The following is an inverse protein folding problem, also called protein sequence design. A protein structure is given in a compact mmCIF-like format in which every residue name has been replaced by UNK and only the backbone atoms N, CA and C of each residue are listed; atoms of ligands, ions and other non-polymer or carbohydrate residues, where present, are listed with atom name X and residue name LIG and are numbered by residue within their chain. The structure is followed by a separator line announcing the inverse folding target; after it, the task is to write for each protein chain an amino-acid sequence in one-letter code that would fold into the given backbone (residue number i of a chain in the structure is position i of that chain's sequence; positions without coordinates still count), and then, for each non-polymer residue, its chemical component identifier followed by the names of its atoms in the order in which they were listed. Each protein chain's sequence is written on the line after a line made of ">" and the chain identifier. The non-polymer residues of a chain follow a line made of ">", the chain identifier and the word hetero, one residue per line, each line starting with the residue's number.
data_IF_940906302219
#
_entry.id   IF_940906302219
#
_cell.length_a   1.000
_cell.length_b   1.000
_cell.length_c   1.000
_cell.angle_alpha   90.00
_cell.angle_beta   90.00
_cell.angle_gamma   90.00
#
_symmetry.space_group_name_H-M   'P 1'
#
loop_
_entity.id
_entity.type
_entity.pdbx_description
1 polymer ?
#
# COMPACT_ATOMS: atom_id res chain seq x y z
N UNK A 1 -13.51 -10.12 -44.65
CA UNK A 1 -12.82 -10.07 -43.97
C UNK A 1 -13.19 -9.22 -42.78
N UNK A 2 -12.80 -9.35 -41.45
CA UNK A 2 -13.39 -8.99 -40.55
C UNK A 2 -12.23 -8.08 -39.73
N UNK A 3 -12.42 -7.33 -39.12
CA UNK A 3 -11.81 -6.50 -38.65
C UNK A 3 -10.49 -6.87 -37.61
N UNK A 4 -9.24 -7.02 -37.76
CA UNK A 4 -7.81 -7.39 -37.19
C UNK A 4 -8.41 -6.50 -35.71
N UNK A 5 -8.61 -7.12 -34.61
CA UNK A 5 -8.09 -6.44 -33.22
C UNK A 5 -6.90 -6.88 -33.15
N UNK A 6 -5.61 -5.41 -32.89
CA UNK A 6 -4.41 -5.79 -32.56
C UNK A 6 -4.03 -5.33 -31.08
N UNK A 7 -3.84 -6.03 -30.15
CA UNK A 7 -3.41 -5.53 -28.57
C UNK A 7 -1.59 -5.38 -28.94
N UNK A 8 -1.39 -3.73 -28.31
CA UNK A 8 -0.17 -3.93 -27.97
C UNK A 8 -0.11 -3.22 -26.74
N UNK A 9 0.56 -4.14 -25.64
CA UNK A 9 1.04 -3.20 -24.45
C UNK A 9 2.90 -3.50 -24.70
N UNK A 10 3.12 -2.03 -24.70
CA UNK A 10 4.53 -1.82 -24.48
C UNK A 10 4.83 -1.42 -22.91
N UNK A 11 4.95 -2.67 -22.03
CA UNK A 11 6.06 -2.23 -21.07
C UNK A 11 7.27 -2.21 -21.58
N UNK A 12 7.81 -0.98 -21.27
CA UNK A 12 8.97 -0.66 -22.27
C UNK A 12 10.59 -1.41 -20.77
N UNK A 13 9.83 -2.09 -19.84
CA UNK A 13 11.37 -2.51 -19.19
C UNK A 13 10.69 -3.90 -17.90
N UNK A 14 11.72 -4.54 -18.23
CA UNK A 14 11.46 -6.30 -18.11
C UNK A 14 11.60 -6.15 -16.69
N UNK A 15 12.11 -5.46 -15.83
CA UNK A 15 12.60 -5.11 -14.38
C UNK A 15 11.36 -5.00 -13.64
N UNK A 16 10.95 -5.81 -12.85
CA UNK A 16 9.69 -5.15 -11.69
C UNK A 16 9.78 -5.25 -9.90
N UNK A 17 10.04 -4.04 -9.51
CA UNK A 17 10.18 -3.76 -7.97
C UNK A 17 8.90 -4.48 -7.17
N UNK A 18 8.99 -5.02 -6.24
CA UNK A 18 8.05 -4.84 -5.35
C UNK A 18 8.12 -4.17 -4.11
N UNK A 19 6.98 -3.29 -3.59
CA UNK A 19 7.00 -2.35 -2.53
C UNK A 19 5.90 -2.91 -1.69
N UNK A 20 6.32 -2.59 -0.59
CA UNK A 20 5.54 -3.29 0.46
C UNK A 20 4.84 -2.43 1.03
N UNK A 21 3.09 -2.49 1.50
CA UNK A 21 2.55 -1.32 1.94
C UNK A 21 3.00 -0.52 3.47
N UNK A 22 4.41 -1.67 4.11
CA UNK A 22 4.97 -0.92 5.20
C UNK A 22 6.02 0.01 4.58
N UNK A 23 6.05 0.52 3.80
CA UNK A 23 7.16 1.16 3.31
C UNK A 23 6.36 2.57 3.04
N UNK A 24 6.63 3.90 4.41
CA UNK A 24 6.60 4.68 4.40
C UNK A 24 6.62 5.76 3.17
N UNK A 25 8.32 5.43 2.83
CA UNK A 25 8.92 6.32 1.61
C UNK A 25 8.01 6.09 0.36
N UNK A 26 7.24 5.31 -0.01
CA UNK A 26 6.23 5.01 -1.13
C UNK A 26 4.76 5.20 -0.66
N UNK A 27 4.59 4.60 0.51
CA UNK A 27 2.87 4.18 0.65
C UNK A 27 2.67 5.95 2.00
N UNK A 28 1.44 6.06 1.74
CA UNK A 28 0.81 6.97 2.96
C UNK A 28 -0.48 6.60 2.95
N UNK A 29 -0.95 6.73 4.02
CA UNK A 29 -2.27 6.05 4.57
C UNK A 29 -3.18 7.24 5.59
N UNK A 30 -4.12 7.68 4.66
CA UNK A 30 -5.12 9.10 5.48
C UNK A 30 -6.49 8.53 5.69
N UNK A 31 -6.77 9.52 7.20
CA UNK A 31 -6.32 9.48 8.41
C UNK A 31 -5.38 8.24 8.69
N UNK A 32 -4.03 8.33 9.13
CA UNK A 32 -3.10 7.22 9.85
C UNK A 32 -3.82 6.38 10.51
N UNK A 33 -4.49 7.39 12.13
CA UNK A 33 -5.28 6.61 12.64
C UNK A 33 -6.97 5.56 12.11
N UNK A 34 -6.83 5.73 11.13
CA UNK A 34 -8.09 4.95 10.64
C UNK A 34 -7.52 3.63 10.30
N UNK A 35 -5.91 3.54 9.90
CA UNK A 35 -5.40 2.46 9.11
C UNK A 35 -4.89 1.15 10.69
N UNK A 36 -4.94 0.19 10.41
CA UNK A 36 -4.22 -1.18 10.73
C UNK A 36 -3.64 -2.08 10.45
N UNK A 37 -2.43 -2.01 10.92
CA UNK A 37 -1.55 -2.92 9.80
C UNK A 37 -1.74 -4.90 10.47
N UNK A 38 -2.57 -5.53 9.48
CA UNK A 38 -2.76 -7.08 10.34
C UNK A 38 -1.64 -7.70 9.22
N UNK A 39 -1.49 -8.72 10.09
CA UNK A 39 -0.35 -9.75 10.10
C UNK A 39 -0.72 -11.01 9.84
N UNK A 40 -0.26 -11.78 8.56
CA UNK A 40 -0.64 -13.48 8.25
C UNK A 40 0.01 -13.82 7.14
N UNK A 41 0.28 -14.92 6.99
CA UNK A 41 0.91 -15.73 5.81
C UNK A 41 0.20 -15.24 4.51
N UNK A 42 -0.69 -15.43 4.25
CA UNK A 42 -1.69 -15.19 2.74
C UNK A 42 -1.01 -13.80 2.43
N UNK A 43 -0.38 -12.44 2.71
CA UNK A 43 0.09 -11.51 2.62
C UNK A 43 1.56 -11.82 1.57
N UNK A 44 1.54 -10.80 0.92
CA UNK A 44 2.89 -10.51 0.63
C UNK A 44 3.99 -9.64 1.64
N UNK A 45 5.10 -10.01 1.77
CA UNK A 45 5.84 -9.45 3.17
C UNK A 45 5.52 -9.83 4.77
N UNK A 46 4.09 -10.44 4.48
CA UNK A 46 3.67 -10.94 5.90
C UNK A 46 2.94 -9.88 6.45
N UNK A 47 2.64 -8.77 5.75
CA UNK A 47 1.41 -7.79 6.29
C UNK A 47 0.42 -7.00 5.31
N UNK A 48 -0.91 -6.72 5.81
CA UNK A 48 -1.72 -5.70 5.08
C UNK A 48 -2.23 -4.76 5.93
N UNK A 49 -2.29 -3.35 5.28
CA UNK A 49 -2.95 -2.10 5.84
C UNK A 49 -4.33 -2.50 5.65
N UNK A 50 -5.07 -2.48 6.64
CA UNK A 50 -6.66 -2.52 6.61
C UNK A 50 -7.21 -1.23 6.90
N UNK A 51 -8.25 -0.72 6.69
CA UNK A 51 -9.59 0.01 7.66
C UNK A 51 -11.02 -0.82 7.50
N UNK A 52 -11.99 0.03 8.12
CA UNK A 52 -12.85 -0.50 7.98
C UNK A 52 -13.80 1.27 8.16
N UNK A 53 -12.85 2.22 8.08
CA UNK A 53 -13.73 3.86 8.18
C UNK A 53 -13.98 4.18 6.73
N UNK A 54 -14.97 4.43 6.70
CA UNK A 54 -15.19 5.06 5.32
C UNK A 54 -14.63 6.78 5.38
N UNK A 55 -14.34 7.13 3.77
CA UNK A 55 -13.80 8.17 3.31
C UNK A 55 -12.17 8.35 3.88
N UNK A 56 -11.46 7.26 3.94
CA UNK A 56 -9.95 7.13 4.27
C UNK A 56 -9.59 6.88 2.59
N UNK A 57 -7.98 7.32 3.43
CA UNK A 57 -7.45 7.07 1.25
C UNK A 57 -5.98 6.82 1.62
N UNK A 58 -5.63 5.94 0.83
CA UNK A 58 -4.88 5.37 0.56
C UNK A 58 -3.62 6.51 -0.36
N UNK A 59 -2.06 6.70 -0.67
CA UNK A 59 -1.53 6.89 -2.05
C UNK A 59 -0.16 6.43 -2.15
N UNK A 60 -0.02 6.26 -3.33
CA UNK A 60 1.17 5.16 -3.69
C UNK A 60 1.74 6.38 -4.52
N UNK A 61 2.80 6.53 -4.24
CA UNK A 61 3.72 7.33 -4.71
C UNK A 61 4.83 6.53 -5.46
N UNK A 62 5.51 6.37 -7.11
CA UNK A 62 6.11 5.68 -7.44
C UNK A 62 6.52 6.26 -9.03
N UNK A 63 8.00 5.90 -9.57
CA UNK A 63 8.03 6.21 -10.88
C UNK A 63 7.91 4.67 -11.82
N UNK A 64 8.01 5.31 -13.17
CA UNK A 64 7.89 3.95 -13.79
C UNK A 64 6.98 4.08 -14.86
N UNK A 65 7.00 2.94 -15.92
CA UNK A 65 5.91 3.03 -17.26
C UNK A 65 4.44 2.09 -16.53
N UNK A 66 4.34 2.00 -15.33
CA UNK A 66 3.75 0.71 -14.97
C UNK A 66 3.19 0.80 -13.07
N UNK A 67 2.01 0.56 -13.08
CA UNK A 67 1.29 0.27 -11.36
C UNK A 67 0.84 -1.34 -11.58
N UNK A 68 0.89 -2.18 -10.74
CA UNK A 68 -0.54 -3.13 -10.44
C UNK A 68 0.00 -2.77 -8.75
N UNK A 69 -1.03 -2.30 -7.75
CA UNK A 69 -1.72 -2.45 -6.92
C UNK A 69 -2.36 -3.79 -6.61
N UNK A 70 -2.22 -4.59 -5.18
CA UNK A 70 -2.49 -5.59 -4.59
C UNK A 70 -2.96 -5.82 -3.17
N UNK A 71 -4.22 -6.39 -2.76
CA UNK A 71 -4.59 -6.27 -1.35
C UNK A 71 -5.85 -7.05 -1.62
N UNK A 72 -7.04 -6.93 -0.60
CA UNK A 72 -7.58 -8.20 0.02
C UNK A 72 -9.08 -7.64 -0.82
N UNK A 73 -9.54 -8.91 -0.88
CA UNK A 73 -11.46 -8.80 -1.59
C UNK A 73 -12.05 -9.78 -0.80
N UNK A 74 -13.27 -9.34 -1.14
CA UNK A 74 -14.24 -10.57 -0.02
C UNK A 74 -15.78 -9.83 0.26
N UNK A 75 -16.49 -10.51 0.90
CA UNK A 75 -18.08 -10.01 1.11
C UNK A 75 -18.36 -9.10 1.49
N UNK A 76 -17.29 -8.92 2.39
CA UNK A 76 -17.31 -7.55 3.15
C UNK A 76 -16.51 -6.01 2.94
N UNK A 77 -15.90 -6.28 1.66
CA UNK A 77 -15.08 -5.29 1.06
C UNK A 77 -15.49 -4.23 0.65
N UNK A 78 -15.04 -2.72 0.66
CA UNK A 78 -15.35 -2.14 0.21
C UNK A 78 -15.25 -1.30 -2.01
N UNK A 79 -16.53 -0.75 -1.80
CA UNK A 79 -16.18 -0.22 -3.09
C UNK A 79 -15.17 1.03 -2.65
N UNK A 80 -14.65 1.67 -3.73
CA UNK A 80 -13.31 2.30 -4.00
C UNK A 80 -13.43 3.02 -4.98
N UNK A 81 -13.34 4.51 -4.88
CA UNK A 81 -12.59 6.03 -6.01
C UNK A 81 -10.80 4.92 -6.11
N UNK A 82 -10.17 5.30 -7.47
CA UNK A 82 -8.99 5.36 -7.39
C UNK A 82 -8.62 6.03 -8.73
N UNK A 83 -7.69 6.78 -8.80
CA UNK A 83 -7.26 7.95 -9.23
C UNK A 83 -5.97 7.88 -9.60
N UNK A 84 -5.28 7.99 -10.97
CA UNK A 84 -3.86 7.92 -11.15
C UNK A 84 -3.49 9.64 -11.67
N UNK A 85 -2.57 9.90 -10.44
CA UNK A 85 -2.23 11.54 -11.13
C UNK A 85 -3.46 12.17 -11.08
N UNK A 86 -3.58 13.86 -11.89
CA UNK A 86 -4.68 14.33 -11.76
C UNK A 86 -5.60 14.13 -12.87
N UNK A 87 -5.38 12.83 -13.27
CA UNK A 87 -6.44 11.99 -14.05
C UNK A 87 -8.42 11.81 -13.46
N UNK A 88 -8.71 11.04 -14.51
CA UNK A 88 -10.23 10.45 -13.60
C UNK A 88 -10.02 9.40 -12.90
N UNK A 89 -10.92 9.62 -11.81
CA UNK A 89 -11.24 9.07 -10.91
C UNK A 89 -12.48 7.95 -11.57
N UNK A 90 -12.04 6.76 -11.07
CA UNK A 90 -12.69 5.52 -11.60
C UNK A 90 -13.20 4.58 -10.11
N UNK A 91 -13.89 4.45 -10.38
CA UNK A 91 -15.27 3.79 -9.13
C UNK A 91 -14.88 2.16 -9.26
N UNK A 92 -14.20 1.51 -8.34
CA UNK A 92 -13.84 -0.02 -8.34
C UNK A 92 -14.38 -0.80 -7.17
N UNK A 93 -14.49 -1.81 -7.43
CA UNK A 93 -15.26 -2.38 -6.53
C UNK A 93 -14.64 -3.94 -5.89
N UNK A 94 -14.10 -3.89 -4.74
CA UNK A 94 -13.16 -5.28 -3.89
C UNK A 94 -14.35 -6.29 -3.12
N UNK A 95 -16.02 -5.95 -3.05
CA UNK A 95 -16.63 -6.79 -2.72
C UNK A 95 -16.77 -7.86 -3.88
N UNK A 96 -17.01 -9.45 -3.04
CA UNK A 96 -17.33 -10.76 -4.15
C UNK A 96 -18.10 -11.08 -2.80
N UNK A 97 -19.37 -12.06 -2.88
CA UNK A 97 -20.49 -12.79 -2.61
C UNK A 97 -19.22 -14.27 -1.78
N UNK A 98 -18.26 -14.23 -1.62
CA UNK A 98 -17.29 -15.30 -1.75
C UNK A 98 -16.28 -15.53 -0.71
N UNK A 99 -15.45 -16.41 0.28
CA UNK A 99 -14.82 -15.84 1.44
C UNK A 99 -13.39 -14.97 0.84
N UNK A 100 -12.62 -14.25 1.50
CA UNK A 100 -11.74 -13.00 1.43
C UNK A 100 -10.51 -13.89 0.78
N UNK A 101 -9.90 -13.14 -0.53
CA UNK A 101 -8.60 -13.40 -0.99
C UNK A 101 -7.58 -12.45 -1.01
N UNK A 102 -6.59 -12.83 -0.94
CA UNK A 102 -5.33 -11.42 -0.61
C UNK A 102 -4.64 -11.98 -1.32
N UNK A 103 -3.81 -11.01 -1.89
CA UNK A 103 -3.00 -10.33 -2.97
C UNK A 103 -3.59 -10.61 -4.34
N UNK A 104 -4.32 -9.55 -4.33
CA UNK A 104 -5.72 -9.47 -5.00
C UNK A 104 -5.37 -8.46 -6.15
N UNK A 105 -5.36 -8.01 -7.18
CA UNK A 105 -4.98 -7.14 -8.06
C UNK A 105 -6.46 -5.65 -8.02
N UNK A 106 -6.57 -4.84 -7.44
CA UNK A 106 -6.89 -4.46 -6.97
C UNK A 106 -7.20 -2.81 -8.13
N UNK A 107 -5.98 -2.45 -8.82
CA UNK A 107 -5.28 -1.54 -9.78
C UNK A 107 -4.58 -1.70 -10.91
N UNK A 108 -4.31 -1.39 -11.91
CA UNK A 108 -3.53 -1.58 -12.47
C UNK A 108 -3.10 -0.41 -13.67
N UNK A 109 -1.88 0.03 -14.35
CA UNK A 109 -2.02 0.62 -15.50
C UNK A 109 -0.73 0.69 -15.69
N UNK A 110 -0.38 0.43 -17.25
CA UNK A 110 0.78 0.48 -18.06
C UNK A 110 0.77 1.33 -19.29
N UNK A 111 1.91 1.44 -19.68
CA UNK A 111 1.97 2.66 -20.66
C UNK A 111 2.62 4.34 -20.44
N UNK A 112 3.31 4.03 -18.69
CA UNK A 112 2.75 5.53 -18.42
C UNK A 112 4.14 6.33 -18.62
N UNK A 113 4.65 7.21 -18.09
CA UNK A 113 6.12 8.07 -18.68
C UNK A 113 7.14 7.26 -18.08
N UNK A 114 8.10 6.67 -18.75
CA UNK A 114 9.03 6.27 -18.05
C UNK A 114 10.13 7.31 -17.67
N UNK A 115 10.54 6.81 -16.82
CA UNK A 115 11.74 7.15 -15.04
C UNK A 115 10.77 8.91 -14.79
N UNK A 116 9.56 8.38 -14.63
CA UNK A 116 8.95 10.20 -14.27
C UNK A 116 8.08 9.75 -12.89
N UNK A 117 7.74 10.56 -11.91
CA UNK A 117 6.91 10.12 -10.95
C UNK A 117 5.75 10.16 -11.05
N UNK A 118 4.70 9.51 -10.36
CA UNK A 118 3.82 8.82 -10.49
C UNK A 118 2.83 9.03 -9.02
N UNK A 119 1.45 9.05 -8.91
CA UNK A 119 0.82 9.24 -7.59
C UNK A 119 -0.41 8.42 -7.68
N UNK A 120 -0.35 7.36 -7.13
CA UNK A 120 -1.90 6.32 -7.50
C UNK A 120 -2.66 6.65 -6.07
N UNK A 121 -3.89 7.14 -6.50
CA UNK A 121 -4.95 7.46 -4.93
C UNK A 121 -5.95 6.49 -4.97
N UNK A 122 -6.14 5.65 -3.85
CA UNK A 122 -7.34 5.56 -4.01
C UNK A 122 -8.17 5.53 -2.51
N UNK A 123 -9.46 5.94 -2.19
CA UNK A 123 -10.37 5.98 -1.33
C UNK A 123 -11.42 5.29 -0.95
N UNK A 124 -11.57 5.27 0.12
CA UNK A 124 -12.68 4.47 0.26
C UNK A 124 -14.03 4.95 0.56
N UNK A 125 -14.88 4.70 -0.44
CA UNK A 125 -16.16 5.22 -0.59
C UNK A 125 -17.53 4.27 0.01
N UNK A 126 -17.21 3.48 0.69
CA UNK A 126 -17.91 2.29 1.21
C UNK A 126 -18.31 3.21 2.79
N UNK A 127 -19.69 2.86 2.59
CA UNK A 127 -20.26 3.31 4.42
C UNK A 127 -20.73 2.23 5.05
N UNK A 128 -20.57 1.99 6.29
CA UNK A 128 -21.09 0.91 7.58
C UNK A 128 -20.11 0.28 7.43
N UNK A 129 -19.09 -0.04 7.41
CA UNK A 129 -18.08 -0.80 8.28
C UNK A 129 -17.27 -1.69 7.56
N UNK A 130 -17.40 -1.61 5.65
CA UNK A 130 -17.04 -2.29 4.84
C UNK A 130 -15.40 -1.83 5.09
N UNK A 131 -14.38 -3.11 4.19
CA UNK A 131 -13.35 -3.28 4.71
C UNK A 131 -12.59 -3.32 3.14
N UNK A 132 -11.84 -1.72 3.37
CA UNK A 132 -10.90 -1.97 2.96
C UNK A 132 -8.99 -2.22 2.99
N UNK A 133 -8.40 -2.71 2.13
CA UNK A 133 -7.34 -3.34 2.13
C UNK A 133 -6.33 -3.42 1.17
N UNK A 134 -5.09 -2.90 1.42
CA UNK A 134 -3.51 -2.79 0.95
C UNK A 134 -2.85 -3.89 1.27
N UNK A 135 -2.14 -4.66 0.21
CA UNK A 135 -1.13 -5.46 1.04
C UNK A 135 0.30 -4.90 -0.11
N UNK A 136 0.61 -4.89 -1.34
CA UNK A 136 1.81 -4.63 -1.86
C UNK A 136 1.34 -3.76 -3.09
N UNK A 137 2.57 -3.62 -3.90
CA UNK A 137 2.63 -2.89 -5.11
C UNK A 137 3.32 -3.36 -6.18
N UNK A 138 3.00 -3.74 -6.98
CA UNK A 138 4.30 -3.69 -8.53
C UNK A 138 4.34 -2.97 -9.34
N UNK A 139 5.64 -1.91 -9.38
CA UNK A 139 5.96 -1.27 -10.27
C UNK A 139 7.48 -1.11 -11.08
N UNK A 140 8.07 -0.46 -11.91
CA UNK A 140 8.94 -0.50 -12.53
C UNK A 140 10.28 -0.78 -11.49
N UNK A 141 10.99 -1.63 -11.52
CA UNK A 141 12.01 -1.93 -11.01
C UNK A 141 13.51 -0.87 -11.07
N UNK A 142 13.72 -0.34 -12.55
CA UNK A 142 14.73 0.52 -12.72
C UNK A 142 14.47 1.66 -12.21
N UNK A 143 13.28 2.54 -11.91
CA UNK A 143 13.06 3.52 -11.85
C UNK A 143 12.78 3.81 -10.25
N UNK A 144 12.29 2.51 -9.45
CA UNK A 144 12.51 2.24 -8.15
C UNK A 144 13.19 1.45 -7.07
N UNK A 145 14.41 1.06 -7.83
CA UNK A 145 15.19 0.26 -7.13
C UNK A 145 16.02 1.28 -5.59
N UNK A 146 15.65 2.76 -6.03
CA UNK A 146 16.41 3.84 -4.74
C UNK A 146 15.72 3.68 -3.27
N UNK A 147 15.20 2.51 -3.30
CA UNK A 147 14.81 2.55 -2.05
C UNK A 147 15.83 1.16 -1.70
N UNK A 148 17.16 0.62 -2.26
CA UNK A 148 17.74 -0.66 -2.22
C UNK A 148 18.96 -0.48 -2.01
N UNK A 149 19.69 0.96 -2.41
CA UNK A 149 21.12 1.41 -2.83
C UNK A 149 21.50 2.68 -1.97
N UNK A 150 20.44 3.16 -1.20
CA UNK A 150 21.03 4.77 -0.58
C UNK A 150 21.36 3.79 1.14
N UNK A 151 21.47 3.03 1.85
CA UNK A 151 22.33 2.22 2.84
C UNK A 151 23.54 1.81 2.73
N UNK A 152 23.87 1.36 1.60
CA UNK A 152 25.35 0.90 1.57
C UNK A 152 26.23 2.29 0.81
N UNK A 153 26.40 3.64 1.56
CA UNK A 153 26.88 4.68 1.03
C UNK A 153 28.18 4.52 2.49
N UNK A 154 28.59 3.53 2.73
CA UNK A 154 30.00 2.87 3.57
C UNK A 154 31.60 3.08 2.43
N UNK A 155 32.14 4.09 2.68
CA UNK A 155 33.59 4.34 2.65
C UNK A 155 34.09 4.13 1.05
N UNK A 156 33.87 4.49 0.10
CA UNK A 156 34.87 4.27 -0.99
C UNK A 156 36.31 5.04 -0.44
N UNK A 157 37.11 3.90 -0.14
CA UNK A 157 38.57 4.05 0.49
C UNK A 157 39.28 3.67 -0.78
N UNK A 158 39.69 4.60 -1.89
CA UNK A 158 40.49 3.71 -2.55
C UNK A 158 42.13 3.17 -2.76
N UNK A 159 42.53 2.75 -2.63
CA UNK A 159 44.06 2.72 -2.77
C UNK A 159 44.61 0.89 -3.00
N UNK A 160 45.05 0.72 -4.92
CA UNK A 160 45.84 0.84 -5.39
C UNK A 160 46.85 -0.77 -5.03
N UNK A 161 47.21 -1.38 -6.35
CA UNK A 161 47.62 -2.22 -6.72
C UNK A 161 49.09 -2.69 -5.63
N UNK A 162 49.48 -3.91 -5.47
CA UNK A 162 50.60 -4.44 -4.42
C UNK A 162 51.42 -5.63 -5.44
N UNK A 163 52.62 -5.23 -5.98
CA UNK A 163 53.14 -6.10 -6.57
C UNK A 163 54.84 -6.38 -5.97
N UNK A 164 55.24 -7.56 -5.66
CA UNK A 164 56.21 -7.20 -4.84
C UNK A 164 57.90 -6.91 -4.78
N UNK A 165 58.83 -6.90 -3.87
CA UNK A 165 59.97 -6.60 -3.66
C UNK A 165 60.52 -7.19 -2.44
N UNK A 166 61.21 -8.19 -2.16
CA UNK A 166 62.35 -8.88 -1.47
C UNK A 166 62.82 -7.48 -0.51
N UNK A 167 63.34 -7.95 0.67
CA UNK A 167 64.68 -7.78 1.35
C UNK A 167 64.59 -7.97 2.64
N UNK A 168 65.00 -8.05 3.77
CA UNK A 168 66.37 -7.83 4.51
C UNK A 168 65.65 -7.83 6.20
N UNK A 169 66.33 -8.17 7.05
CA UNK A 169 66.93 -8.08 8.23
C UNK A 169 66.36 -8.16 9.61
N UNK A 170 66.74 -8.83 10.30
CA UNK A 170 67.12 -9.12 11.91
C UNK A 170 65.95 -8.43 12.72
N UNK A 171 65.89 -9.79 13.75
CA UNK A 171 66.21 -9.61 15.44
C UNK A 171 65.99 -9.19 16.19
N UNK A 172 65.26 -9.05 17.01
CA UNK A 172 65.43 -8.59 18.52
C UNK A 172 64.16 -8.93 19.52
N UNK A 173 63.50 -9.63 19.92
CA UNK A 173 63.62 -10.47 21.25
C UNK A 173 63.59 -9.26 22.45
N UNK A 174 62.61 -9.05 23.69
CA UNK A 174 62.15 -8.27 24.55
C UNK A 174 60.87 -8.03 24.52
N UNK A 175 60.08 -8.41 25.24
CA UNK A 175 60.04 -8.70 26.46
C UNK A 175 59.57 -7.70 27.34
N UNK A 176 58.34 -7.66 28.23
CA UNK A 176 57.85 -5.84 28.83
C UNK A 176 56.21 -5.71 29.26
N UNK A 177 56.18 -6.45 30.46
CA UNK A 177 54.70 -6.21 31.11
C UNK A 177 54.94 -4.95 31.97
N UNK A 178 53.71 -4.17 31.71
CA UNK A 178 52.98 -2.99 32.85
C UNK A 178 51.58 -3.15 32.45
N UNK A 179 50.98 -3.46 33.11
CA UNK A 179 50.07 -2.57 34.69
C UNK A 179 49.73 -1.27 34.53
N UNK A 180 48.08 -1.34 34.78
CA UNK A 180 47.06 -1.44 35.42
C UNK A 180 46.31 0.65 35.59
N UNK A 181 45.10 0.23 36.26
CA UNK A 181 44.46 1.46 36.14
C UNK A 181 43.74 1.80 35.20
N UNK A 182 42.48 2.14 35.19
CA UNK A 182 41.72 2.29 36.52
C UNK A 182 40.27 2.22 36.25
N UNK A 183 39.43 1.66 37.21
CA UNK A 183 37.71 1.77 37.22
C UNK A 183 36.77 2.77 37.93
N UNK A 184 36.10 2.90 36.53
CA UNK A 184 35.58 4.40 36.66
C UNK A 184 34.08 3.96 35.84
N UNK A 185 32.72 3.18 36.43
CA UNK A 185 31.80 2.59 36.35
C UNK A 185 31.02 3.47 36.70
N UNK A 186 29.86 4.65 36.47
CA UNK A 186 29.02 5.21 36.99
C UNK A 186 27.78 5.57 36.09
N UNK A 187 26.60 4.65 36.29
CA UNK A 187 25.54 4.55 35.54
C UNK A 187 24.78 4.19 37.12
N UNK A 188 22.79 4.36 37.11
CA UNK A 188 22.28 5.63 37.12
C UNK A 188 21.97 5.78 38.35
N UNK A 189 21.01 6.91 38.46
CA UNK A 189 19.60 6.34 38.71
C UNK A 189 18.38 6.79 37.51
N UNK A 190 17.34 5.71 37.80
CA UNK A 190 15.92 5.55 37.19
C UNK A 190 14.93 6.53 38.02
N UNK A 191 14.06 6.92 36.85
CA UNK A 191 12.79 7.51 37.66
C UNK A 191 12.02 7.35 36.36
N UNK A 192 10.44 6.00 36.93
CA UNK A 192 9.32 5.99 35.97
C UNK A 192 9.01 7.05 36.63
N UNK A 193 7.56 7.63 36.08
CA UNK A 193 6.56 8.12 36.35
C UNK A 193 5.47 7.25 36.43
N UNK A 194 4.38 6.92 37.26
CA UNK A 194 2.98 6.34 37.40
C UNK A 194 2.04 6.67 36.42
N UNK A 195 1.29 5.79 35.85
CA UNK A 195 -0.26 5.69 35.27
C UNK A 195 -1.22 6.59 36.21
N UNK A 196 -2.31 7.26 35.46
CA UNK A 196 -3.31 8.15 35.97
C UNK A 196 -4.49 7.28 36.60
N UNK A 197 -4.92 7.27 37.29
CA UNK A 197 -6.47 6.47 37.54
C UNK A 197 -7.30 6.51 36.95
N UNK A 198 -7.86 5.59 36.69
CA UNK A 198 -9.45 5.34 35.83
C UNK A 198 -10.50 6.53 37.07
N UNK A 199 -11.18 6.85 35.82
CA UNK A 199 -12.88 7.86 36.56
C UNK A 199 -13.45 7.11 35.73
N UNK A 200 -14.30 6.21 36.83
CA UNK A 200 -15.59 5.68 36.79
C UNK A 200 -16.50 6.67 36.61
N UNK A 201 -17.80 6.84 35.85
CA UNK A 201 -18.87 7.66 36.24
C UNK A 201 -20.07 7.01 35.70
N UNK A 202 -21.09 6.33 35.83
CA UNK A 202 -21.80 5.68 35.54
C UNK A 202 -23.53 7.10 35.61
N UNK A 203 -23.95 7.01 34.16
CA UNK A 203 -25.21 7.69 34.44
C UNK A 203 -26.38 7.01 33.97
N UNK A 204 -27.35 7.52 34.71
CA UNK A 204 -28.76 6.41 34.28
C UNK A 204 -29.74 6.83 33.77
N UNK A 205 -30.52 6.52 33.07
CA UNK A 205 -32.28 6.57 32.43
C UNK A 205 -32.89 8.31 32.67
N UNK A 206 -32.75 8.47 31.48
CA UNK A 206 -34.72 8.70 31.58
C UNK A 206 -35.80 8.34 30.43
N UNK A 207 -36.64 8.01 31.31
CA UNK A 207 -37.28 7.34 29.95
C UNK A 207 -38.50 7.96 29.96
N UNK A 208 -39.28 8.16 28.71
CA UNK A 208 -40.72 9.35 28.62
C UNK A 208 -41.11 9.07 27.59
N UNK A 209 -42.07 8.13 26.63
CA UNK A 209 -43.57 7.96 27.05
C UNK A 209 -44.26 9.08 25.47
N UNK A 210 -44.82 7.58 25.05
CA UNK A 210 -46.10 7.85 23.95
C UNK A 210 -45.93 9.29 22.71
N UNK A 211 -46.05 8.72 21.88
CA UNK A 211 -47.97 8.34 21.30
C UNK A 211 -47.47 7.71 19.98
N UNK A 212 -49.19 7.67 19.85
CA UNK A 212 -49.70 6.14 18.44
C UNK A 212 -50.33 6.69 17.26
N UNK A 213 -49.45 6.34 15.85
CA UNK A 213 -50.14 6.42 14.79
C UNK A 213 -50.61 7.41 13.91
N UNK A 214 -50.97 6.97 12.74
CA UNK A 214 -49.78 6.25 11.30
C UNK A 214 -50.40 7.46 10.12
N UNK A 215 -49.70 6.69 9.37
CA UNK A 215 -50.15 6.91 7.66
C UNK A 215 -50.10 8.12 7.12
N UNK A 216 -49.01 8.44 6.35
CA UNK A 216 -49.17 8.60 4.49
C UNK A 216 -47.95 7.87 3.65
N UNK A 217 -47.55 7.15 2.98
CA UNK A 217 -46.62 7.19 2.05
C UNK A 217 -47.38 8.04 0.80
N UNK A 218 -46.24 8.46 0.44
CA UNK A 218 -46.64 9.44 -1.27
C UNK A 218 -44.82 9.02 -1.79
N UNK A 219 -44.85 8.05 -2.10
CA UNK A 219 -43.31 7.28 -2.82
C UNK A 219 -44.02 8.05 -4.47
N UNK A 220 -42.67 9.26 -4.62
CA UNK A 220 -42.49 10.05 -5.67
C UNK A 220 -41.80 8.95 -6.39
N UNK A 221 -42.14 8.33 -7.61
CA UNK A 221 -41.51 7.01 -8.45
C UNK A 221 -41.18 7.87 -9.77
N UNK A 222 -39.88 8.42 -9.49
CA UNK A 222 -38.76 8.66 -10.79
C UNK A 222 -38.60 6.93 -11.42
N UNK A 223 -39.38 6.84 -12.21
CA UNK A 223 -39.31 5.73 -13.39
C UNK A 223 -38.15 6.04 -13.90
N UNK A 224 -36.57 5.45 -14.40
CA UNK A 224 -36.08 5.35 -14.90
C UNK A 224 -36.47 3.86 -15.72
N UNK A 225 -36.75 3.54 -16.91
CA UNK A 225 -37.13 2.73 -17.28
C UNK A 225 -36.15 3.06 -18.54
N UNK A 226 -35.28 1.97 -18.44
CA UNK A 226 -34.23 1.38 -19.60
C UNK A 226 -33.73 0.04 -18.92
N UNK A 227 -34.25 -1.30 -18.51
CA UNK A 227 -33.64 -2.35 -18.52
C UNK A 227 -34.90 -3.38 -19.99
N UNK A 228 -34.24 -3.07 -21.39
CA UNK A 228 -34.56 -4.38 -22.07
C UNK A 228 -33.66 -5.08 -21.72
N UNK A 229 -34.04 -6.84 -21.72
CA UNK A 229 -33.85 -7.70 -21.20
C UNK A 229 -33.01 -7.91 -22.71
N UNK A 230 -31.33 -8.51 -22.03
CA UNK A 230 -30.56 -9.62 -23.00
C UNK A 230 -30.70 -10.91 -21.99
N UNK A 231 -31.51 -11.76 -21.51
CA UNK A 231 -30.77 -13.07 -21.73
C UNK A 231 -30.60 -13.80 -22.47
N UNK A 232 -29.48 -13.76 -22.21
CA UNK A 232 -28.89 -15.54 -23.08
C UNK A 232 -27.31 -16.12 -22.37
N UNK A 233 -27.82 -16.94 -21.87
CA UNK A 233 -26.11 -17.90 -22.17
C UNK A 233 -25.11 -17.65 -20.81
N UNK A 234 -25.54 -18.71 -20.19
CA UNK A 234 -23.84 -18.76 -18.98
C UNK A 234 -22.53 -18.24 -20.04
N UNK A 235 -22.23 -17.28 -19.63
CA UNK A 235 -20.78 -16.40 -19.96
C UNK A 235 -20.16 -16.45 -18.25
N UNK A 236 -18.78 -16.36 -18.87
CA UNK A 236 -17.91 -16.27 -18.44
C UNK A 236 -18.06 -14.69 -17.29
N UNK A 237 -17.42 -14.43 -15.87
CA UNK A 237 -17.36 -13.38 -15.52
C UNK A 237 -16.40 -12.16 -16.33
N UNK A 238 -16.16 -11.51 -17.40
CA UNK A 238 -15.07 -10.80 -18.14
C UNK A 238 -14.87 -9.78 -17.23
N UNK A 239 -13.66 -9.86 -16.40
CA UNK A 239 -12.75 -8.68 -15.75
C UNK A 239 -12.66 -7.91 -16.31
N UNK A 240 -13.05 -6.47 -16.46
CA UNK A 240 -13.21 -5.44 -17.65
C UNK A 240 -11.84 -4.74 -17.08
N UNK A 241 -10.76 -4.86 -17.91
CA UNK A 241 -9.26 -4.35 -17.46
C UNK A 241 -9.82 -3.64 -18.11
N UNK A 242 -9.67 -2.27 -17.34
CA UNK A 242 -10.06 -0.66 -18.22
C UNK A 242 -8.44 -0.35 -18.45
N UNK A 243 -8.13 -0.62 -19.95
CA UNK A 243 -6.93 -0.07 -20.03
C UNK A 243 -7.18 1.55 -20.60
N UNK A 244 -6.32 2.25 -19.80
CA UNK A 244 -5.86 4.20 -20.10
C UNK A 244 -5.25 3.91 -20.90
N UNK A 245 -5.55 4.09 -22.06
CA UNK A 245 -4.91 4.54 -23.24
C UNK A 245 -4.36 6.49 -22.87
N UNK A 246 -3.61 6.86 -22.56
CA UNK A 246 -3.04 8.14 -22.60
C UNK A 246 -3.16 8.66 -24.60
N UNK A 247 -3.88 9.23 -24.47
CA UNK A 247 -4.16 10.32 -25.86
C UNK A 247 -2.80 11.23 -26.14
N UNK A 248 -1.76 11.09 -27.02
CA UNK A 248 -0.82 11.92 -27.27
C UNK A 248 -1.80 12.99 -27.71
N UNK A 249 -2.08 14.57 -27.55
CA UNK A 249 -2.17 15.83 -27.92
C UNK A 249 -1.65 16.24 -28.97
N UNK A 250 -2.21 16.19 -29.94
CA UNK A 250 -1.57 16.66 -31.60
C UNK A 250 -1.42 18.13 -31.53
#
# INVERSE_FOLDING_TARGET
>A
MGPKITFTSSVDSDDTATIQSEQDEFFSFAPESAWAQVRGSDYNGGSEHLTVQSDTSISLSFAGDRVALYGTYGSDYAIYGAQLDDGPTYIMNASRPIAPLSQHLLFQATGLEKGVAHNLTLNSLSQGGAKFAVDYAEVDGASNAMGKAANTSGTAGGSASESAATAGSETRLGGGYCSRLDSGRHDPPRSSPAPPKAFSETNKRAAGHAVHHPARNHSLLHRNRNLEALRLGGGKVDFAVVEVTAVDAV
#
